data_IF_883759815512
#
_entry.id   IF_883759815512
#
_cell.length_a   1.000
_cell.length_b   1.000
_cell.length_c   1.000
_cell.angle_alpha   90.00
_cell.angle_beta   90.00
_cell.angle_gamma   90.00
#
_symmetry.space_group_name_H-M   'P 1'
#
loop_
_entity.id
_entity.type
_entity.pdbx_description
1 polymer ?
#
# COMPACT_ATOMS: atom_id res chain seq x y z
N UNK A 1 -4.97 -16.31 -9.44
CA UNK A 1 -5.41 -15.31 -10.40
C UNK A 1 -6.19 -14.28 -8.91
N UNK A 2 -5.89 -13.06 -9.03
CA UNK A 2 -6.53 -11.62 -8.09
C UNK A 2 -7.43 -11.97 -8.06
N UNK A 3 -8.45 -11.92 -7.21
CA UNK A 3 -9.91 -11.45 -7.29
C UNK A 3 -9.73 -10.08 -7.35
N UNK A 4 -11.16 -9.42 -7.86
CA UNK A 4 -10.86 -8.24 -7.80
C UNK A 4 -11.83 -7.53 -6.43
N UNK A 5 -12.46 -8.05 -5.50
CA UNK A 5 -12.78 -8.12 -4.38
C UNK A 5 -11.41 -7.47 -3.36
N UNK A 6 -10.46 -8.33 -3.57
CA UNK A 6 -9.32 -8.31 -3.26
C UNK A 6 -8.34 -6.98 -3.33
N UNK A 7 -8.33 -6.36 -4.59
CA UNK A 7 -7.97 -5.06 -4.65
C UNK A 7 -9.07 -4.00 -4.65
N UNK A 8 -10.38 -4.14 -4.40
CA UNK A 8 -11.23 -3.37 -4.02
C UNK A 8 -10.70 -3.09 -2.79
N UNK A 9 -10.45 -4.22 -1.71
CA UNK A 9 -9.70 -4.27 -0.53
C UNK A 9 -8.84 -3.52 0.12
N UNK A 10 -8.00 -3.86 -0.55
CA UNK A 10 -6.43 -3.28 -0.77
C UNK A 10 -6.50 -1.66 -0.87
N UNK A 11 -6.78 -1.40 -1.78
CA UNK A 11 -7.43 0.28 -2.91
C UNK A 11 -7.93 0.39 -1.51
N UNK A 12 -9.26 0.44 -0.70
CA UNK A 12 -9.64 1.32 0.19
C UNK A 12 -8.73 1.63 1.33
N UNK A 13 -8.31 0.59 1.50
CA UNK A 13 -7.27 0.77 2.84
C UNK A 13 -6.01 1.20 2.16
N UNK A 14 -5.76 1.26 1.59
CA UNK A 14 -4.11 1.85 1.23
C UNK A 14 -4.42 3.05 1.14
N UNK A 15 -5.38 3.43 0.10
CA UNK A 15 -5.96 5.18 0.31
C UNK A 15 -6.59 5.97 1.09
N UNK A 16 -7.11 5.36 2.14
CA UNK A 16 -7.36 6.04 3.34
C UNK A 16 -6.15 6.30 4.12
N UNK A 17 -5.14 5.23 4.09
CA UNK A 17 -3.61 5.34 4.59
C UNK A 17 -2.95 6.44 4.21
N UNK A 18 -2.72 6.79 2.78
CA UNK A 18 -2.56 7.34 2.20
C UNK A 18 -2.64 8.97 2.34
N UNK A 19 -4.04 8.84 2.61
CA UNK A 19 -4.66 10.19 2.76
C UNK A 19 -4.14 11.32 3.81
N UNK A 20 -4.20 9.99 4.91
CA UNK A 20 -3.60 10.24 6.60
C UNK A 20 -2.23 10.56 6.84
N UNK A 21 -1.47 9.60 6.09
CA UNK A 21 -0.14 9.99 5.74
C UNK A 21 0.24 10.76 5.20
N UNK A 22 -0.24 11.50 4.10
CA UNK A 22 0.12 12.91 3.30
C UNK A 22 -0.29 14.53 4.25
N UNK A 23 -1.44 14.06 5.15
CA UNK A 23 -1.51 15.08 6.28
C UNK A 23 -1.19 14.94 7.45
N UNK A 24 -0.17 14.73 7.61
CA UNK A 24 0.07 14.14 9.59
C UNK A 24 1.26 14.70 9.25
N UNK A 25 1.33 15.52 10.71
CA UNK A 25 2.76 16.45 10.82
C UNK A 25 3.24 15.55 12.14
N UNK A 26 2.86 14.18 12.54
CA UNK A 26 2.85 13.15 13.70
C UNK A 26 3.87 12.06 13.14
N UNK A 27 5.41 12.32 13.52
CA UNK A 27 6.06 10.79 13.00
C UNK A 27 5.88 9.82 13.68
N UNK A 28 4.79 9.75 14.89
CA UNK A 28 4.44 8.73 15.59
C UNK A 28 3.59 8.23 14.62
N UNK A 29 2.33 9.08 14.57
CA UNK A 29 1.24 8.64 13.42
C UNK A 29 1.78 8.17 11.81
N UNK A 30 2.91 8.66 11.67
CA UNK A 30 3.42 8.03 10.22
C UNK A 30 4.08 6.84 10.11
N UNK A 31 4.82 6.94 11.52
CA UNK A 31 5.49 5.07 11.82
C UNK A 31 4.43 4.22 11.93
N UNK A 32 3.42 4.70 12.39
CA UNK A 32 2.18 3.81 12.64
C UNK A 32 1.87 3.33 11.32
N UNK A 33 0.99 3.88 10.68
CA UNK A 33 0.73 3.72 9.19
C UNK A 33 1.70 3.31 8.19
N UNK A 34 3.02 3.00 8.56
CA UNK A 34 3.88 2.34 8.01
C UNK A 34 3.71 1.00 8.48
N UNK A 35 4.13 0.83 9.79
CA UNK A 35 3.89 -0.73 10.56
C UNK A 35 3.00 -1.32 9.61
N UNK A 36 1.39 -0.46 9.53
CA UNK A 36 0.28 -0.97 9.36
C UNK A 36 0.34 -1.31 7.66
N UNK A 37 0.46 -0.57 7.13
CA UNK A 37 0.74 -0.87 5.32
C UNK A 37 1.44 -2.10 5.41
N UNK A 38 2.85 -2.21 6.20
CA UNK A 38 4.02 -2.90 6.08
C UNK A 38 3.23 -4.88 6.28
N UNK A 39 2.42 -4.62 7.58
CA UNK A 39 1.78 -5.98 7.97
C UNK A 39 0.78 -6.33 6.85
N UNK A 40 -0.22 -5.06 6.52
CA UNK A 40 -1.09 -5.58 5.13
C UNK A 40 -0.45 -6.42 4.38
N UNK A 41 0.66 -6.03 3.88
CA UNK A 41 1.05 -6.35 2.40
C UNK A 41 1.89 -7.50 2.89
N UNK A 42 2.46 -8.06 3.90
CA UNK A 42 2.39 -9.38 4.57
C UNK A 42 1.29 -10.47 4.53
N UNK A 43 0.19 -10.10 5.14
CA UNK A 43 -0.43 -10.73 5.18
C UNK A 43 -1.62 -10.53 4.08
N UNK A 44 -1.82 -9.93 2.98
CA UNK A 44 -2.24 -10.04 1.62
C UNK A 44 -1.41 -11.39 0.79
N UNK A 45 -2.22 -11.48 -0.39
CA UNK A 45 -2.05 -12.43 -1.54
C UNK A 45 -0.71 -12.33 -2.22
N UNK A 46 0.44 -13.09 -1.70
CA UNK A 46 1.81 -12.28 -3.03
C UNK A 46 1.37 -12.37 -4.58
N UNK A 47 0.85 -13.15 -4.86
CA UNK A 47 0.22 -12.67 -6.19
C UNK A 47 0.16 -11.52 -6.35
N UNK A 48 -0.80 -10.75 -5.79
CA UNK A 48 -1.00 -9.24 -5.22
C UNK A 48 -0.06 -8.33 -4.95
N UNK A 49 0.79 -8.98 -4.07
CA UNK A 49 2.16 -7.99 -3.68
C UNK A 49 2.85 -7.74 -4.74
N UNK A 50 3.21 -9.31 -5.26
CA UNK A 50 4.23 -9.37 -6.77
C UNK A 50 3.84 -8.19 -7.53
N UNK A 51 2.73 -7.89 -8.07
CA UNK A 51 1.78 -7.22 -8.96
C UNK A 51 2.07 -5.52 -8.75
N UNK A 52 1.89 -5.29 -7.34
CA UNK A 52 2.40 -4.38 -7.03
C UNK A 52 3.39 -4.08 -6.72
N UNK A 53 4.35 -4.83 -6.47
CA UNK A 53 5.67 -3.80 -6.32
C UNK A 53 6.46 -4.19 -7.48
N UNK A 54 5.93 -5.12 -8.60
CA UNK A 54 7.07 -5.20 -9.76
C UNK A 54 8.38 -6.78 -9.26
N UNK A 55 8.05 -7.46 -8.33
CA UNK A 55 9.08 -7.86 -7.85
C UNK A 55 10.54 -7.43 -6.65
N UNK A 56 10.11 -6.07 -6.18
CA UNK A 56 10.83 -5.20 -5.36
C UNK A 56 10.10 -5.67 -4.31
N UNK A 57 11.22 -6.57 -3.43
CA UNK A 57 10.72 -6.78 -2.12
C UNK A 57 10.49 -5.92 -1.01
N UNK A 58 11.21 -4.65 -1.20
CA UNK A 58 10.79 -3.73 -0.43
C UNK A 58 10.12 -2.92 -0.42
N UNK A 59 9.12 -3.29 -1.53
CA UNK A 59 8.11 -1.99 -1.77
C UNK A 59 7.48 -2.18 -0.43
N UNK A 60 7.08 -0.63 -0.29
CA UNK A 60 6.16 -0.77 0.80
C UNK A 60 6.29 -1.26 2.09
N UNK A 61 7.98 -1.41 2.62
CA UNK A 61 8.61 -1.91 4.05
C UNK A 61 10.08 -0.80 3.86
N UNK A 62 10.44 0.15 2.96
CA UNK A 62 11.27 0.72 3.53
C UNK A 62 10.47 2.15 3.65
N UNK A 63 11.24 3.19 4.71
CA UNK A 63 10.69 4.59 5.46
C UNK A 63 11.37 5.28 3.88
N UNK A 64 12.40 5.55 3.42
CA UNK A 64 12.60 6.43 2.66
C UNK A 64 11.68 6.69 1.20
N UNK A 65 11.30 5.19 0.94
CA UNK A 65 10.33 5.67 -0.15
C UNK A 65 9.10 5.09 0.14
N UNK A 66 8.68 4.96 1.63
CA UNK A 66 7.12 4.91 1.67
C UNK A 66 6.07 5.57 0.80
N UNK A 67 6.23 6.87 1.13
CA UNK A 67 5.09 7.33 0.41
C UNK A 67 5.06 7.52 -1.25
N UNK A 68 5.93 7.13 -2.00
CA UNK A 68 6.19 7.08 -3.17
C UNK A 68 6.10 5.51 -3.31
N UNK A 69 5.80 4.33 -2.78
CA UNK A 69 5.62 3.34 -2.79
C UNK A 69 3.86 2.74 -2.74
N UNK A 70 3.11 3.89 -1.44
CA UNK A 70 2.10 3.92 -1.26
C UNK A 70 1.24 4.63 -2.06
N UNK A 71 1.92 5.41 -2.55
CA UNK A 71 0.96 6.61 -4.01
C UNK A 71 1.35 5.62 -4.98
N UNK A 72 1.97 4.71 -5.39
CA UNK A 72 2.42 4.21 -6.54
C UNK A 72 1.36 2.74 -6.71
N UNK A 73 1.02 2.36 -5.31
CA UNK A 73 -0.22 1.39 -5.05
C UNK A 73 -1.24 1.81 -5.17
N UNK A 74 -1.49 2.87 -4.78
CA UNK A 74 -3.13 3.19 -5.29
C UNK A 74 -3.26 4.06 -6.59
N UNK A 75 -2.27 4.07 -7.05
CA UNK A 75 -2.09 4.49 -8.72
C UNK A 75 -2.85 2.72 -9.33
N UNK A 76 -1.92 2.55 -9.23
CA UNK A 76 -2.03 1.02 -9.75
C UNK A 76 -3.54 0.70 -9.57
N UNK A 77 -4.01 0.16 -8.52
CA UNK A 77 -4.91 -0.34 -8.10
C UNK A 77 -6.24 0.46 -8.87
N UNK A 78 -6.26 1.29 -8.56
CA UNK A 78 -7.20 2.72 -9.24
C UNK A 78 -7.22 2.16 -10.61
N UNK A 79 -6.41 2.03 -11.67
CA UNK A 79 -6.59 2.00 -12.82
C UNK A 79 -6.81 0.31 -13.18
N UNK A 80 -6.21 -0.32 -12.52
CA UNK A 80 -7.03 -2.18 -12.29
C UNK A 80 -8.52 -1.90 -12.21
N UNK A 81 -9.15 -1.08 -11.93
CA UNK A 81 -10.78 -0.87 -11.04
C UNK A 81 -11.42 -0.19 -12.00
N UNK A 82 -10.79 0.35 -12.96
CA UNK A 82 -11.29 1.24 -13.73
C UNK A 82 -12.44 0.52 -15.04
#
# INVERSE_FOLDING_TARGET
MIERSAIEQAYAFFHQKLKVYEHSSSEREMDHIEATISSYTDAMSSELFDKLSSGNRSYLHEHTSFLIDLSDAVQKMEKWLD
#
